data_IF_603122069673
#
_entry.id   IF_603122069673
#
_cell.length_a   1.000
_cell.length_b   1.000
_cell.length_c   1.000
_cell.angle_alpha   90.00
_cell.angle_beta   90.00
_cell.angle_gamma   90.00
#
_symmetry.space_group_name_H-M   'P 1'
#
loop_
_entity.id
_entity.type
_entity.pdbx_description
1 polymer ?
#
# COMPACT_ATOMS: atom_id res chain seq x y z
N UNK A 1 1.20 17.47 11.51
CA UNK A 1 1.11 15.73 10.85
C UNK A 1 -0.15 15.27 11.97
N UNK A 2 -1.59 14.69 11.05
CA UNK A 2 -2.95 14.60 11.83
C UNK A 2 -2.34 13.67 12.73
N UNK A 3 -1.63 12.70 12.59
CA UNK A 3 -1.35 11.35 13.62
C UNK A 3 0.19 10.70 13.55
N UNK A 4 -0.38 9.51 13.75
CA UNK A 4 1.15 8.64 13.72
C UNK A 4 0.81 7.09 13.87
N UNK A 5 2.12 6.28 13.01
CA UNK A 5 1.36 5.44 12.65
C UNK A 5 2.68 4.51 13.71
N UNK A 6 2.16 3.65 14.50
CA UNK A 6 3.61 2.72 15.54
C UNK A 6 2.96 1.07 14.96
N UNK A 7 4.62 0.14 15.62
CA UNK A 7 4.13 -1.09 15.43
C UNK A 7 4.94 -1.80 16.27
N UNK A 8 4.14 -2.64 17.39
CA UNK A 8 4.49 -2.62 18.52
C UNK A 8 4.03 -4.60 18.16
N UNK A 9 5.57 -4.97 19.39
CA UNK A 9 5.37 -6.77 19.69
C UNK A 9 4.19 -6.68 20.89
N UNK A 10 3.28 -7.08 20.47
CA UNK A 10 2.40 -6.73 22.11
C UNK A 10 0.92 -7.32 21.73
N UNK A 11 0.34 -8.12 22.68
CA UNK A 11 -1.25 -9.02 22.33
C UNK A 11 -1.82 -7.65 22.20
N UNK A 12 -2.93 -7.52 21.39
CA UNK A 12 -4.02 -6.24 20.59
C UNK A 12 -4.43 -6.04 21.92
N UNK A 13 -5.18 -7.07 22.78
CA UNK A 13 -6.06 -7.08 24.05
C UNK A 13 -5.29 -6.20 25.33
N UNK A 14 -4.34 -6.02 25.30
CA UNK A 14 -2.90 -5.63 26.20
C UNK A 14 -2.86 -3.81 25.77
N UNK A 15 -3.26 -3.43 24.53
CA UNK A 15 -3.17 -1.95 24.03
C UNK A 15 -4.10 -1.19 24.61
N UNK A 16 -3.34 0.33 24.91
CA UNK A 16 -3.80 0.85 25.27
C UNK A 16 -4.53 2.20 23.90
N UNK A 17 -5.20 1.54 23.93
CA UNK A 17 -5.92 3.00 22.94
C UNK A 17 -7.12 2.79 22.88
N UNK A 18 -8.26 3.77 22.77
CA UNK A 18 -9.16 4.10 22.31
C UNK A 18 -10.54 2.91 21.51
N UNK A 19 -9.94 2.42 20.60
CA UNK A 19 -10.36 1.28 20.61
C UNK A 19 -9.73 0.39 19.90
N UNK A 20 -10.35 -1.22 19.52
CA UNK A 20 -8.94 -1.92 18.99
C UNK A 20 -9.52 -2.75 17.57
N UNK A 21 -9.26 -3.04 16.75
CA UNK A 21 -9.82 -3.61 15.41
C UNK A 21 -9.62 -5.21 15.68
N UNK A 22 -10.82 -5.89 15.57
CA UNK A 22 -10.96 -7.46 15.32
C UNK A 22 -10.66 -7.16 13.51
N UNK A 23 -9.83 -8.50 13.23
CA UNK A 23 -9.70 -8.97 11.82
C UNK A 23 -10.60 -10.22 11.84
N UNK A 24 -12.09 -9.51 11.66
CA UNK A 24 -13.72 -10.22 11.74
C UNK A 24 -13.73 -11.30 10.79
N UNK A 25 -15.16 -12.02 10.39
CA UNK A 25 -15.95 -12.38 9.77
C UNK A 25 -16.84 -12.27 8.89
N UNK A 26 -17.50 -12.26 7.95
CA UNK A 26 -18.60 -11.83 7.69
C UNK A 26 -19.89 -11.79 8.49
N UNK A 27 -19.89 -13.19 9.19
CA UNK A 27 -20.70 -13.48 9.98
C UNK A 27 -20.90 -12.85 11.44
N UNK A 28 -19.74 -12.36 11.94
CA UNK A 28 -19.22 -11.50 12.92
C UNK A 28 -19.46 -12.16 14.17
N UNK A 29 -19.05 -13.69 13.82
CA UNK A 29 -18.98 -14.86 14.69
C UNK A 29 -17.73 -14.75 15.38
N UNK A 30 -17.51 -15.20 16.56
CA UNK A 30 -16.19 -15.85 17.23
C UNK A 30 -15.50 -16.92 16.59
N UNK A 31 -14.16 -16.53 16.35
CA UNK A 31 -13.14 -17.54 15.72
C UNK A 31 -11.81 -17.55 16.60
N UNK A 32 -10.81 -18.08 15.84
CA UNK A 32 -9.74 -18.06 16.33
C UNK A 32 -8.69 -17.08 16.29
N UNK A 33 -7.45 -17.02 16.88
CA UNK A 33 -6.26 -16.19 16.83
C UNK A 33 -6.72 -14.88 17.49
N UNK A 34 -6.66 -13.72 16.59
CA UNK A 34 -6.86 -12.14 17.25
C UNK A 34 -8.45 -11.84 17.31
N UNK A 35 -8.91 -12.88 16.85
CA UNK A 35 -10.41 -12.67 16.59
C UNK A 35 -10.92 -13.77 17.88
N UNK A 36 -10.55 -14.53 18.41
CA UNK A 36 -10.49 -15.57 19.35
C UNK A 36 -9.62 -14.67 20.80
N UNK A 37 -9.09 -14.42 20.74
CA UNK A 37 -8.16 -13.41 21.99
C UNK A 37 -9.51 -12.60 22.25
N UNK A 38 -9.51 -11.51 21.70
CA UNK A 38 -10.36 -10.19 21.74
C UNK A 38 -12.24 -10.83 22.29
N UNK A 39 -12.46 -11.53 21.44
CA UNK A 39 -13.71 -12.59 22.30
C UNK A 39 -13.62 -12.90 23.87
N UNK A 40 -12.63 -13.62 24.29
CA UNK A 40 -11.95 -13.83 25.31
C UNK A 40 -12.15 -12.78 26.47
N UNK A 41 -11.11 -11.90 25.93
CA UNK A 41 -10.57 -10.85 26.95
C UNK A 41 -11.78 -9.47 26.84
N UNK A 42 -12.82 -9.45 26.11
CA UNK A 42 -13.90 -8.93 26.22
C UNK A 42 -15.42 -9.51 27.19
N UNK A 43 -15.38 -10.47 27.18
CA UNK A 43 -16.53 -11.23 27.93
C UNK A 43 -16.91 -12.32 26.28
N UNK A 44 -16.91 -13.29 26.54
CA UNK A 44 -17.37 -13.90 25.37
C UNK A 44 -18.49 -13.77 24.83
N UNK A 45 -19.71 -13.98 25.85
CA UNK A 45 -21.17 -13.75 25.66
C UNK A 45 -21.32 -12.35 25.03
N UNK A 46 -21.33 -11.61 26.04
CA UNK A 46 -21.32 -10.19 25.71
C UNK A 46 -21.23 -9.40 24.49
N UNK A 47 -19.97 -9.75 23.84
CA UNK A 47 -19.41 -9.39 22.39
C UNK A 47 -20.48 -10.07 21.55
N UNK A 48 -20.57 -11.47 21.59
CA UNK A 48 -21.49 -12.08 20.32
C UNK A 48 -22.56 -11.73 20.57
N UNK A 49 -23.28 -11.28 21.53
CA UNK A 49 -24.61 -10.80 21.39
C UNK A 49 -24.77 -9.41 21.16
N UNK A 50 -23.42 -8.73 21.17
CA UNK A 50 -22.89 -7.27 20.76
C UNK A 50 -23.50 -7.67 18.66
N UNK A 51 -22.52 -8.60 18.41
CA UNK A 51 -22.10 -9.31 17.05
C UNK A 51 -23.59 -9.46 16.54
N UNK A 52 -24.03 -10.14 16.93
CA UNK A 52 -25.08 -11.09 17.09
C UNK A 52 -26.53 -9.85 16.38
N UNK A 53 -26.76 -9.11 17.32
CA UNK A 53 -27.83 -8.06 17.17
C UNK A 53 -27.03 -7.00 15.55
N UNK A 54 -26.18 -7.06 15.38
CA UNK A 54 -25.44 -6.72 14.09
C UNK A 54 -25.91 -7.66 13.19
N UNK A 55 -25.67 -8.60 13.44
CA UNK A 55 -26.07 -9.55 12.69
C UNK A 55 -25.03 -9.92 11.18
N UNK A 56 -24.85 -8.70 10.45
CA UNK A 56 -23.66 -9.73 9.01
C UNK A 56 -22.62 -7.92 9.03
N UNK A 57 -21.70 -7.92 8.44
CA UNK A 57 -20.62 -7.62 7.70
C UNK A 57 -20.15 -7.80 6.28
N UNK A 58 -20.29 -6.74 5.70
CA UNK A 58 -19.20 -7.40 4.04
C UNK A 58 -17.87 -7.34 4.25
N UNK A 59 -17.49 -7.76 3.31
CA UNK A 59 -16.14 -7.89 3.32
C UNK A 59 -15.87 -6.12 2.81
N UNK A 60 -15.05 -5.95 3.09
CA UNK A 60 -14.09 -3.99 3.02
C UNK A 60 -14.96 -3.40 3.84
N UNK A 61 -15.70 -3.85 4.57
CA UNK A 61 -16.26 -3.30 5.52
C UNK A 61 -16.19 -3.44 7.04
N UNK A 62 -16.90 -2.56 8.11
CA UNK A 62 -16.61 -2.70 9.13
C UNK A 62 -17.40 -2.29 10.41
N UNK A 63 -17.89 -2.03 11.58
CA UNK A 63 -18.80 -2.57 12.05
C UNK A 63 -18.32 -2.40 13.70
N UNK A 64 -18.93 -1.79 14.73
CA UNK A 64 -17.95 -1.53 15.71
C UNK A 64 -18.97 -1.62 17.17
N UNK A 65 -19.12 -2.22 18.12
CA UNK A 65 -19.36 -2.59 19.31
C UNK A 65 -18.56 -1.99 20.35
N UNK A 66 -19.47 -2.55 21.92
CA UNK A 66 -18.48 -1.30 23.26
C UNK A 66 -17.27 -2.62 23.15
N UNK A 67 -16.29 -2.19 23.98
CA UNK A 67 -15.21 -3.05 24.57
C UNK A 67 -15.45 -4.12 25.68
N UNK A 68 -16.76 -4.03 25.97
CA UNK A 68 -17.25 -4.72 27.68
C UNK A 68 -15.83 -4.49 28.75
N UNK A 69 -15.14 -5.93 28.57
CA UNK A 69 -14.30 -6.01 29.55
C UNK A 69 -12.36 -5.33 29.34
N UNK A 70 -12.52 -5.26 27.91
CA UNK A 70 -11.31 -4.46 27.20
C UNK A 70 -11.02 -3.38 27.96
N UNK A 71 -8.98 -2.80 27.66
CA UNK A 71 -9.40 -1.81 28.68
C UNK A 71 -9.87 -0.71 27.00
N UNK A 72 -9.63 -1.10 25.99
CA UNK A 72 -10.18 -0.67 24.97
C UNK A 72 -12.01 0.38 24.84
N UNK A 73 -12.34 0.96 24.69
CA UNK A 73 -14.10 1.40 24.77
C UNK A 73 -14.56 0.69 23.87
N UNK A 74 -13.97 0.75 22.73
CA UNK A 74 -14.45 0.10 21.56
C UNK A 74 -14.16 -1.21 20.86
N UNK A 75 -14.76 -2.17 20.20
CA UNK A 75 -14.13 -2.82 19.61
C UNK A 75 -14.80 -2.74 17.93
N UNK A 76 -13.86 -2.70 17.04
CA UNK A 76 -14.07 -2.26 15.76
C UNK A 76 -14.26 -3.62 14.94
N UNK A 77 -15.02 -4.04 14.27
CA UNK A 77 -14.73 -5.93 13.34
C UNK A 77 -14.74 -5.22 12.21
N UNK A 78 -13.52 -5.80 11.64
CA UNK A 78 -13.38 -5.19 10.09
C UNK A 78 -13.22 -6.44 9.70
N UNK A 79 -13.72 -6.56 8.39
CA UNK A 79 -14.28 -7.76 7.37
C UNK A 79 -12.58 -7.58 6.26
N UNK A 80 -11.67 -8.31 5.98
CA UNK A 80 -10.48 -8.49 5.29
C UNK A 80 -11.17 -9.34 4.22
N UNK A 81 -10.61 -9.44 3.04
CA UNK A 81 -11.03 -10.34 2.04
C UNK A 81 -9.70 -11.50 2.51
N UNK A 82 -10.74 -12.78 1.94
CA UNK A 82 -9.85 -13.78 1.49
C UNK A 82 -9.03 -13.83 0.34
N UNK A 83 -7.86 -13.78 0.18
CA UNK A 83 -6.69 -14.01 -0.03
C UNK A 83 -6.88 -15.24 -1.54
N UNK A 84 -6.93 -14.46 -3.16
CA UNK A 84 -7.07 -15.42 -3.69
C UNK A 84 -5.44 -15.59 -4.78
N UNK A 85 -5.64 -14.80 -5.64
CA UNK A 85 -3.93 -14.33 -6.41
C UNK A 85 -4.06 -12.77 -6.35
N UNK A 86 -4.75 -11.99 -5.64
CA UNK A 86 -4.92 -10.31 -6.04
C UNK A 86 -5.22 -9.56 -7.17
N UNK A 87 -5.77 -10.81 -7.70
CA UNK A 87 -6.77 -9.84 -9.06
C UNK A 87 -7.80 -9.76 -9.01
N UNK A 88 -8.53 -10.00 -7.67
CA UNK A 88 -10.00 -10.23 -7.49
C UNK A 88 -10.62 -9.10 -6.79
N UNK A 89 -9.63 -8.05 -7.07
CA UNK A 89 -10.47 -6.61 -5.52
C UNK A 89 -10.04 -6.76 -4.44
N UNK A 90 -8.77 -7.72 -4.28
CA UNK A 90 -8.45 -8.22 -2.79
C UNK A 90 -7.78 -6.52 -1.83
N UNK A 91 -6.86 -6.28 -2.57
CA UNK A 91 -6.37 -4.87 -2.43
C UNK A 91 -7.01 -3.83 -1.97
N UNK A 92 -8.13 -3.75 -2.94
CA UNK A 92 -8.92 -2.73 -2.89
C UNK A 92 -10.08 -2.83 -1.77
N UNK A 93 -10.23 -4.38 -1.27
CA UNK A 93 -11.45 -4.52 -0.45
C UNK A 93 -10.81 -4.60 1.51
N UNK A 94 -9.21 -5.00 1.13
CA UNK A 94 -8.56 -4.63 2.47
C UNK A 94 -8.10 -3.05 2.71
N UNK A 95 -7.88 -2.44 1.70
CA UNK A 95 -7.65 -0.89 1.78
C UNK A 95 -9.11 -0.21 2.53
N UNK A 96 -10.15 -0.77 2.16
CA UNK A 96 -11.41 0.04 2.06
C UNK A 96 -11.95 -0.83 3.63
N UNK A 97 -11.88 -2.16 4.28
CA UNK A 97 -11.59 -2.41 5.46
C UNK A 97 -10.99 -1.58 6.64
N UNK A 98 -9.74 -0.87 6.21
CA UNK A 98 -8.94 -0.43 7.05
C UNK A 98 -9.39 1.29 7.22
N UNK A 99 -9.99 1.62 5.77
CA UNK A 99 -10.42 3.16 5.72
C UNK A 99 -12.00 3.07 6.49
N UNK A 100 -12.29 2.30 6.48
CA UNK A 100 -13.95 1.94 7.24
C UNK A 100 -13.53 1.74 8.53
N UNK A 101 -12.92 1.09 9.10
CA UNK A 101 -12.67 0.84 11.00
C UNK A 101 -12.35 2.44 11.21
N UNK A 102 -11.49 3.05 10.48
CA UNK A 102 -10.30 4.19 10.97
C UNK A 102 -11.76 5.97 10.79
N UNK A 103 -12.78 5.45 9.98
CA UNK A 103 -14.00 5.93 9.71
C UNK A 103 -15.05 6.25 11.26
N UNK A 104 -14.61 4.58 11.37
CA UNK A 104 -15.99 4.33 12.66
C UNK A 104 -15.08 4.70 13.99
N UNK A 105 -13.67 4.69 14.51
CA UNK A 105 -13.32 5.34 15.10
C UNK A 105 -13.39 7.00 15.39
N UNK A 106 -13.11 7.37 14.36
CA UNK A 106 -12.66 9.20 14.16
C UNK A 106 -14.42 9.64 14.47
N UNK A 107 -15.39 8.40 13.81
CA UNK A 107 -17.09 8.98 14.50
C UNK A 107 -17.28 8.74 15.90
N UNK A 108 -16.90 7.67 16.42
CA UNK A 108 -16.62 7.66 17.91
C UNK A 108 -15.36 8.36 18.96
N UNK A 109 -15.15 9.32 18.45
CA UNK A 109 -13.94 10.15 18.99
C UNK A 109 -13.03 9.51 19.39
N UNK A 110 -12.66 8.46 18.83
CA UNK A 110 -11.19 7.94 19.47
C UNK A 110 -9.73 9.08 18.86
N UNK A 111 -8.93 9.05 19.62
CA UNK A 111 -7.66 9.23 19.33
C UNK A 111 -6.65 8.34 19.15
N UNK A 112 -6.80 7.25 19.57
CA UNK A 112 -5.95 6.03 19.34
C UNK A 112 -6.66 4.40 19.04
N UNK A 113 -5.90 3.99 18.07
CA UNK A 113 -6.49 2.42 17.43
C UNK A 113 -5.24 1.44 17.34
N UNK A 114 -6.23 0.18 17.87
CA UNK A 114 -4.96 -0.97 17.52
C UNK A 114 -5.69 -1.84 16.72
N UNK A 115 -4.99 -1.85 15.86
CA UNK A 115 -5.21 -2.84 14.24
C UNK A 115 -3.75 -4.61 14.55
N UNK A 116 -4.83 -5.12 14.03
CA UNK A 116 -3.91 -6.43 13.79
C UNK A 116 -3.65 -6.13 12.31
N UNK A 117 -2.88 -7.44 11.92
CA UNK A 117 -2.38 -7.41 10.02
C UNK A 117 -3.59 -7.85 9.95
N UNK A 118 -4.62 -7.41 8.84
CA UNK A 118 -5.81 -7.70 8.66
C UNK A 118 -5.45 -8.72 7.22
N UNK A 119 -6.19 -9.95 7.26
CA UNK A 119 -6.03 -11.30 6.36
C UNK A 119 -4.94 -11.80 6.50
N UNK A 120 -3.38 -11.30 7.37
CA UNK A 120 -2.60 -11.72 6.87
C UNK A 120 -2.49 -13.23 7.51
N UNK A 121 -3.58 -13.44 8.33
CA UNK A 121 -3.44 -15.11 9.12
C UNK A 121 -4.26 -16.02 7.80
N UNK A 122 -5.47 -16.79 8.65
CA UNK A 122 -6.45 -17.61 7.96
C UNK A 122 -6.56 -17.29 6.29
N UNK A 123 -6.89 -16.09 6.15
CA UNK A 123 -7.10 -15.44 5.10
C UNK A 123 -6.30 -15.27 3.86
N UNK A 124 -5.03 -15.78 4.44
CA UNK A 124 -4.09 -16.02 3.70
C UNK A 124 -3.37 -15.08 2.76
N UNK A 125 -3.76 -13.70 3.15
CA UNK A 125 -3.45 -12.88 2.41
C UNK A 125 -1.51 -12.56 2.43
N UNK A 126 -0.93 -12.42 1.69
CA UNK A 126 0.42 -12.03 1.56
C UNK A 126 1.09 -11.26 2.78
N UNK A 127 1.99 -11.50 3.81
CA UNK A 127 2.12 -10.30 4.90
C UNK A 127 3.04 -9.15 4.17
N UNK A 128 3.77 -9.36 3.43
CA UNK A 128 4.49 -8.06 2.50
C UNK A 128 3.31 -7.27 2.18
N UNK A 129 2.27 -7.60 1.40
CA UNK A 129 1.26 -6.73 0.46
C UNK A 129 0.12 -6.66 1.38
N UNK A 130 -0.18 -7.59 2.62
CA UNK A 130 -0.73 -6.81 3.59
C UNK A 130 -0.49 -5.51 4.29
N UNK A 131 0.89 -5.64 4.48
CA UNK A 131 1.42 -4.51 5.28
C UNK A 131 1.50 -3.21 4.58
N UNK A 132 1.70 -3.66 3.11
CA UNK A 132 1.76 -2.10 2.00
C UNK A 132 0.32 -1.60 2.09
N UNK A 133 -0.69 -2.51 1.65
CA UNK A 133 -2.25 -1.90 1.62
C UNK A 133 -2.89 -1.56 2.92
N UNK A 134 -2.37 -2.18 4.29
CA UNK A 134 -2.63 -1.15 5.33
C UNK A 134 -1.90 -0.32 5.39
N UNK A 135 -0.43 -0.02 5.61
CA UNK A 135 0.11 1.67 5.73
C UNK A 135 -0.33 2.89 4.61
N UNK A 136 -1.04 1.98 2.98
CA UNK A 136 -1.25 3.22 2.54
C UNK A 136 -2.86 3.70 2.97
N UNK A 137 -3.34 2.61 2.95
CA UNK A 137 -5.07 2.80 3.64
C UNK A 137 -5.24 3.98 5.01
N UNK A 138 -4.13 3.89 5.93
CA UNK A 138 -3.85 4.35 7.50
C UNK A 138 -3.27 5.79 7.00
N UNK A 139 -2.70 5.69 6.15
CA UNK A 139 -1.24 6.61 5.90
C UNK A 139 -2.34 7.68 4.69
N UNK A 140 -3.35 7.21 4.19
CA UNK A 140 -4.08 8.39 3.17
C UNK A 140 -5.17 8.97 3.94
N UNK A 141 -6.21 8.25 4.64
CA UNK A 141 -6.81 8.72 6.03
C UNK A 141 -6.14 9.60 6.62
N UNK A 142 -5.00 9.42 7.29
CA UNK A 142 -4.16 10.44 8.22
C UNK A 142 -4.14 11.55 7.63
N UNK A 143 -3.54 11.14 6.33
CA UNK A 143 -2.90 13.00 5.19
C UNK A 143 -4.81 13.31 5.06
N UNK A 144 -5.53 12.36 4.77
CA UNK A 144 -6.93 13.69 4.77
C UNK A 144 -7.66 14.13 5.59
N UNK A 145 -7.38 13.94 7.26
CA UNK A 145 -7.65 14.37 8.28
C UNK A 145 -7.42 15.94 8.64
N UNK A 146 -8.25 16.84 9.02
CA UNK A 146 -7.82 18.25 9.45
C UNK A 146 -8.62 18.05 10.79
N UNK A 147 -7.69 18.92 11.46
CA UNK A 147 -7.78 18.78 12.86
C UNK A 147 -8.51 18.04 14.03
N UNK A 148 -7.35 16.90 13.54
CA UNK A 148 -7.69 15.61 14.08
C UNK A 148 -7.18 14.63 14.15
N UNK A 149 -6.09 14.35 15.91
CA UNK A 149 -5.15 14.01 15.65
C UNK A 149 -5.56 12.22 16.08
N UNK A 150 -4.91 11.35 14.98
CA UNK A 150 -5.12 9.65 15.90
C UNK A 150 -3.78 8.96 15.82
N UNK A 151 -3.31 8.75 17.08
CA UNK A 151 -2.34 7.73 16.94
C UNK A 151 -3.22 6.12 16.12
N UNK A 152 -2.22 5.44 15.40
CA UNK A 152 -2.72 3.82 14.69
C UNK A 152 -1.55 3.20 15.50
N UNK A 153 -1.46 2.03 16.24
CA UNK A 153 -0.59 1.07 16.89
C UNK A 153 -0.84 -0.62 15.76
N UNK A 154 -0.26 -1.06 15.30
CA UNK A 154 -0.11 -2.16 14.76
C UNK A 154 0.19 -3.25 15.71
N UNK A 155 -0.50 -4.19 16.47
CA UNK A 155 -0.09 -5.02 17.28
C UNK A 155 0.21 -6.87 16.31
N UNK A 156 1.48 -6.83 16.76
CA UNK A 156 1.88 -8.36 16.09
C UNK A 156 2.73 -9.02 17.67
N UNK A 157 2.44 -10.73 17.32
CA UNK A 157 2.89 -11.50 17.88
C UNK A 157 4.39 -11.72 17.29
N UNK A 158 4.75 -11.97 16.54
CA UNK A 158 5.31 -12.42 15.86
C UNK A 158 6.75 -11.72 15.63
N UNK A 159 8.05 -11.80 15.45
CA UNK A 159 8.87 -11.05 15.66
C UNK A 159 9.65 -10.87 13.85
N UNK A 160 8.78 -12.16 13.25
CA UNK A 160 9.34 -11.51 11.73
C UNK A 160 8.07 -10.76 11.38
N UNK A 161 6.52 -11.01 11.76
CA UNK A 161 5.77 -9.83 11.22
C UNK A 161 6.19 -8.54 12.16
N UNK A 162 6.63 -8.38 13.02
CA UNK A 162 7.69 -7.17 13.40
C UNK A 162 8.40 -6.40 12.64
N UNK A 163 9.40 -7.00 12.40
CA UNK A 163 10.45 -6.87 11.37
C UNK A 163 10.21 -6.32 10.19
N UNK A 164 9.58 -7.23 9.33
CA UNK A 164 8.61 -7.37 7.97
C UNK A 164 7.58 -5.53 7.91
N UNK A 165 6.73 -5.27 9.06
CA UNK A 165 6.00 -4.57 9.67
C UNK A 165 6.69 -3.32 9.13
N UNK A 166 8.29 -3.24 9.95
CA UNK A 166 9.00 -1.86 10.42
C UNK A 166 9.48 -1.68 9.08
N UNK A 167 10.17 -2.74 8.38
CA UNK A 167 10.65 -2.15 7.00
C UNK A 167 9.77 -2.02 6.11
N UNK A 168 8.69 -2.08 6.11
CA UNK A 168 7.40 -1.84 5.41
C UNK A 168 6.93 -0.28 5.37
N UNK A 169 7.04 -0.01 6.75
CA UNK A 169 6.84 1.51 7.52
C UNK A 169 7.62 2.38 6.76
N UNK A 170 8.67 1.96 6.99
CA UNK A 170 10.14 2.67 6.85
C UNK A 170 10.24 2.98 5.08
N UNK A 171 9.91 1.75 4.35
CA UNK A 171 9.86 2.14 3.15
C UNK A 171 8.51 2.91 2.70
N UNK A 172 7.19 2.64 3.19
CA UNK A 172 6.53 3.60 2.97
C UNK A 172 6.58 5.23 3.46
N UNK A 173 6.76 5.39 4.02
CA UNK A 173 7.80 6.73 4.90
C UNK A 173 8.56 7.36 3.96
N UNK A 174 9.36 6.72 3.46
CA UNK A 174 10.38 7.61 2.40
C UNK A 174 9.62 7.56 1.13
N UNK A 175 9.29 6.59 0.58
CA UNK A 175 8.46 6.40 -0.95
C UNK A 175 7.34 6.73 -1.31
N UNK A 176 6.34 6.99 -0.23
CA UNK A 176 4.79 7.28 -0.35
C UNK A 176 4.81 8.59 -0.18
N UNK A 177 5.96 9.70 0.55
CA UNK A 177 5.68 10.73 0.34
C UNK A 177 5.48 11.92 -0.80
N UNK A 178 6.46 11.13 -1.44
CA UNK A 178 6.48 12.35 -3.06
C UNK A 178 5.93 11.27 -4.05
N UNK A 179 4.84 11.57 -4.46
CA UNK A 179 4.66 11.37 -6.27
C UNK A 179 5.46 12.17 -6.71
N UNK A 180 6.01 11.60 -8.02
CA UNK A 180 7.49 12.21 -9.10
C UNK A 180 6.64 12.96 -9.71
N UNK A 181 7.02 14.06 -9.86
CA UNK A 181 6.50 15.59 -10.33
C UNK A 181 8.01 15.91 -11.45
N UNK A 182 7.22 16.36 -12.73
CA UNK A 182 8.66 17.22 -13.81
C UNK A 182 9.52 17.95 -13.29
N UNK A 183 9.37 18.60 -12.02
CA UNK A 183 10.29 19.20 -11.20
C UNK A 183 10.75 18.75 -10.74
N UNK A 184 11.06 17.18 -10.28
CA UNK A 184 12.06 16.84 -9.16
C UNK A 184 13.46 16.32 -9.90
N UNK A 185 13.19 16.03 -11.13
CA UNK A 185 14.42 16.16 -11.93
C UNK A 185 14.59 16.70 -13.12
N UNK A 186 15.81 16.90 -13.62
CA UNK A 186 16.17 16.91 -14.97
C UNK A 186 15.56 16.44 -16.06
N UNK A 187 14.66 17.31 -16.92
CA UNK A 187 13.93 16.69 -18.02
C UNK A 187 14.42 17.59 -19.14
N UNK A 188 14.30 16.57 -20.21
CA UNK A 188 14.44 17.44 -21.88
C UNK A 188 13.42 16.65 -22.17
N UNK A 189 12.69 17.79 -23.18
CA UNK A 189 11.09 17.14 -24.02
C UNK A 189 11.97 16.01 -24.53
N UNK A 190 10.55 14.84 -25.52
CA UNK A 190 10.81 14.17 -26.29
C UNK A 190 11.23 15.22 -27.77
N UNK A 191 12.37 14.41 -28.34
CA UNK A 191 12.81 15.12 -29.79
C UNK A 191 11.96 15.11 -30.99
N UNK A 192 12.25 15.91 -31.87
CA UNK A 192 11.37 15.96 -32.85
C UNK A 192 11.65 14.68 -34.00
N UNK A 193 12.43 14.00 -33.93
CA UNK A 193 13.22 12.47 -34.38
C UNK A 193 12.53 11.62 -33.20
N UNK A 194 11.55 10.85 -33.09
CA UNK A 194 10.53 10.43 -32.64
C UNK A 194 10.18 9.11 -33.19
N UNK A 195 9.91 8.03 -33.11
CA UNK A 195 8.47 7.05 -33.49
C UNK A 195 7.18 6.94 -32.49
N UNK A 196 6.35 6.27 -32.86
CA UNK A 196 5.03 5.36 -32.05
C UNK A 196 4.74 3.94 -32.22
N UNK A 197 4.21 3.65 -31.27
CA UNK A 197 3.43 2.23 -31.15
C UNK A 197 2.83 2.01 -30.37
N UNK A 198 2.04 1.06 -30.76
CA UNK A 198 0.83 0.22 -29.79
C UNK A 198 1.44 -0.51 -29.08
N UNK A 199 1.73 -0.63 -27.39
CA UNK A 199 2.32 -1.60 -26.61
C UNK A 199 0.97 -2.33 -25.73
N UNK A 200 0.75 -3.57 -26.50
CA UNK A 200 -0.80 -4.84 -25.45
C UNK A 200 -0.06 -4.71 -24.55
N UNK A 201 -0.18 -4.23 -23.54
CA UNK A 201 -0.31 -4.94 -21.86
C UNK A 201 -1.29 -4.17 -21.19
N UNK A 202 -1.74 -5.71 -20.39
CA UNK A 202 -2.71 -5.40 -19.57
C UNK A 202 -2.31 -4.84 -17.81
N UNK A 203 -2.80 -3.81 -17.50
CA UNK A 203 -2.27 -3.68 -16.12
C UNK A 203 -3.47 -3.31 -15.16
N UNK A 204 -3.31 -3.85 -13.78
CA UNK A 204 -4.49 -3.71 -12.83
C UNK A 204 -3.96 -2.50 -12.06
N UNK A 205 -4.85 -2.24 -11.57
CA UNK A 205 -4.91 -1.08 -10.42
C UNK A 205 -4.03 -0.78 -9.90
N UNK A 206 -3.99 -1.83 -9.13
CA UNK A 206 -1.92 -1.91 -8.12
C UNK A 206 -0.94 -1.49 -8.99
N UNK A 207 -0.88 -1.56 -9.69
CA UNK A 207 0.17 -1.46 -11.05
C UNK A 207 0.44 -0.28 -11.46
N UNK A 208 -1.08 0.50 -11.85
CA UNK A 208 -0.70 1.52 -11.94
C UNK A 208 -0.76 2.44 -11.41
N UNK A 209 -1.45 2.26 -9.97
CA UNK A 209 -1.22 3.11 -8.92
C UNK A 209 0.19 3.32 -8.58
N UNK A 210 1.24 2.17 -8.66
CA UNK A 210 2.53 1.93 -8.23
C UNK A 210 3.18 3.15 -9.63
N UNK A 211 2.85 2.88 -10.75
CA UNK A 211 3.20 3.88 -11.80
C UNK A 211 3.33 5.50 -11.95
N UNK A 212 1.62 5.47 -11.49
CA UNK A 212 1.49 6.94 -10.82
C UNK A 212 2.70 7.66 -10.00
N UNK A 213 2.70 6.89 -9.10
CA UNK A 213 3.86 7.35 -7.58
C UNK A 213 4.99 8.01 -8.52
N UNK A 214 5.66 7.27 -9.57
CA UNK A 214 7.19 7.54 -10.64
C UNK A 214 8.01 6.95 -9.73
N UNK A 215 9.02 7.83 -9.92
CA UNK A 215 10.05 6.95 -9.48
C UNK A 215 11.65 8.68 -9.20
N UNK A 216 12.02 9.01 -8.09
CA UNK A 216 12.72 9.68 -8.15
C UNK A 216 14.13 8.75 -7.68
N UNK A 217 15.27 9.04 -8.68
CA UNK A 217 16.20 8.65 -8.74
C UNK A 217 17.19 8.92 -7.19
N UNK A 218 17.69 7.80 -6.59
CA UNK A 218 17.76 7.86 -5.65
C UNK A 218 19.88 7.21 -5.37
N UNK A 219 20.08 6.86 -6.08
CA UNK A 219 21.65 6.60 -6.65
C UNK A 219 22.41 6.52 -8.03
N UNK A 220 23.42 6.76 -8.16
CA UNK A 220 23.90 6.99 -9.36
C UNK A 220 23.69 5.40 -10.74
N UNK A 221 23.10 4.06 -9.84
CA UNK A 221 22.66 3.09 -10.38
C UNK A 221 21.39 3.36 -10.59
N UNK A 222 20.36 4.22 -10.30
CA UNK A 222 19.20 4.45 -10.95
C UNK A 222 19.19 4.83 -12.38
N UNK A 223 18.68 4.45 -13.43
CA UNK A 223 19.07 4.56 -14.59
C UNK A 223 17.99 5.47 -15.72
N UNK A 224 16.79 5.57 -14.31
CA UNK A 224 15.60 6.04 -14.83
C UNK A 224 14.91 6.71 -14.13
N UNK A 225 14.43 8.10 -14.32
CA UNK A 225 13.39 8.91 -13.44
C UNK A 225 11.98 8.82 -14.50
N UNK A 226 10.86 8.48 -13.76
CA UNK A 226 9.82 8.26 -14.56
C UNK A 226 8.69 9.13 -13.41
N UNK A 227 7.67 10.18 -14.15
CA UNK A 227 6.75 10.49 -13.71
C UNK A 227 5.38 10.33 -14.17
N UNK A 228 4.32 10.89 -13.83
CA UNK A 228 3.05 11.02 -14.59
C UNK A 228 2.25 12.36 -14.47
N UNK A 229 1.86 12.23 -15.97
CA UNK A 229 1.10 13.80 -16.14
C UNK A 229 -0.54 13.52 -16.53
N UNK A 230 -1.74 13.45 -15.83
CA UNK A 230 -2.98 12.66 -16.56
C UNK A 230 -2.00 11.16 -16.18
N UNK A 231 -2.89 10.37 -17.42
CA UNK A 231 -3.06 9.30 -18.01
C UNK A 231 -1.66 8.70 -18.83
N UNK A 232 -0.42 9.55 -18.92
CA UNK A 232 1.04 9.79 -19.66
C UNK A 232 1.65 9.40 -18.77
N UNK A 233 2.89 8.24 -18.78
CA UNK A 233 4.15 8.34 -18.02
C UNK A 233 4.63 9.13 -19.22
N UNK A 234 6.26 9.92 -18.47
CA UNK A 234 7.01 10.02 -18.92
C UNK A 234 8.16 9.36 -18.31
N UNK A 235 9.21 9.11 -19.07
CA UNK A 235 10.24 8.15 -18.99
C UNK A 235 11.63 8.91 -19.11
N UNK A 236 12.56 9.52 -18.61
CA UNK A 236 13.36 10.35 -18.67
C UNK A 236 15.04 9.18 -18.36
N UNK A 237 16.13 9.16 -18.93
CA UNK A 237 17.51 8.71 -18.61
C UNK A 237 17.78 9.78 -17.07
N UNK A 238 17.90 9.39 -16.11
CA UNK A 238 18.48 10.08 -14.65
C UNK A 238 19.65 10.98 -14.97
N UNK A 239 20.23 10.45 -15.75
CA UNK A 239 22.08 11.07 -16.02
C UNK A 239 21.96 12.58 -17.17
N UNK A 240 21.25 12.05 -18.12
CA UNK A 240 20.88 13.04 -18.86
C UNK A 240 19.88 13.89 -19.02
N UNK A 241 18.71 13.62 -18.55
CA UNK A 241 17.23 13.90 -18.72
C UNK A 241 16.51 13.65 -20.09
N UNK A 242 17.13 12.98 -21.00
CA UNK A 242 16.46 12.90 -22.06
C UNK A 242 15.27 11.96 -21.93
N UNK A 243 13.83 12.45 -22.62
CA UNK A 243 13.21 11.53 -22.18
C UNK A 243 13.01 10.86 -23.60
N UNK A 244 13.08 9.23 -22.98
CA UNK A 244 13.01 7.89 -23.81
C UNK A 244 12.01 7.38 -24.17
N UNK A 245 10.70 7.76 -23.17
CA UNK A 245 9.59 6.75 -23.91
C UNK A 245 8.64 7.82 -22.49
N UNK A 246 7.08 8.29 -24.11
CA UNK A 246 6.41 7.99 -23.37
C UNK A 246 5.20 7.23 -23.84
N UNK A 247 4.53 7.01 -22.63
CA UNK A 247 3.37 5.74 -22.59
C UNK A 247 1.93 6.50 -22.41
N UNK A 248 1.00 7.07 -23.23
CA UNK A 248 -0.59 7.01 -22.80
C UNK A 248 -1.23 6.00 -22.70
N UNK A 249 -1.67 5.75 -21.21
CA UNK A 249 -2.63 4.32 -20.61
C UNK A 249 -4.00 4.54 -21.18
N UNK A 250 -3.97 3.30 -21.85
CA UNK A 250 -5.58 3.11 -22.66
C UNK A 250 -6.45 2.30 -21.47
N UNK A 251 -7.70 2.33 -21.48
CA UNK A 251 -8.36 1.44 -20.61
C UNK A 251 -8.70 -0.14 -21.36
N UNK A 252 -8.16 -0.05 -23.14
CA UNK A 252 -8.42 -1.14 -23.42
C UNK A 252 -7.58 -2.42 -23.33
N UNK A 253 -5.96 -1.89 -22.72
CA UNK A 253 -4.85 -2.47 -22.38
C UNK A 253 -3.96 -1.89 -23.72
N UNK A 254 -4.23 -1.25 -24.98
CA UNK A 254 -3.80 -0.96 -26.13
C UNK A 254 -3.17 0.50 -25.73
N UNK A 255 -1.71 0.58 -25.04
CA UNK A 255 -1.31 1.73 -24.82
C UNK A 255 -0.67 2.45 -26.38
N UNK A 256 -0.39 3.80 -26.47
CA UNK A 256 -0.05 4.01 -27.40
C UNK A 256 1.51 5.16 -26.98
N UNK A 257 2.85 4.40 -27.32
CA UNK A 257 4.12 4.43 -26.83
C UNK A 257 4.57 5.91 -27.61
N UNK A 258 5.44 6.46 -27.33
CA UNK A 258 6.33 7.17 -28.58
C UNK A 258 7.87 6.91 -27.59
N UNK A 259 8.41 6.68 -28.92
CA UNK A 259 9.88 6.55 -28.56
C UNK A 259 11.07 7.43 -29.31
N UNK A 260 11.96 7.89 -28.45
CA UNK A 260 13.22 8.77 -28.88
C UNK A 260 13.81 7.97 -30.09
N UNK A 261 14.45 9.17 -31.31
CA UNK A 261 14.49 8.48 -32.19
C UNK A 261 16.15 8.99 -32.47
N UNK A 262 16.79 10.17 -31.46
CA UNK A 262 17.57 10.78 -31.63
C UNK A 262 18.54 9.88 -31.25
N UNK A 263 19.50 9.82 -32.51
CA UNK A 263 21.06 8.86 -32.05
C UNK A 263 22.07 9.16 -31.19
N UNK A 264 21.97 10.41 -30.73
CA UNK A 264 22.75 10.95 -30.15
C UNK A 264 22.29 10.90 -28.05
N UNK A 265 21.28 10.94 -27.88
CA UNK A 265 20.00 10.18 -26.89
C UNK A 265 19.92 8.87 -26.63
N UNK A 266 19.53 8.24 -27.93
CA UNK A 266 19.37 6.70 -28.00
C UNK A 266 19.72 5.94 -28.90
N UNK A 267 20.40 4.82 -28.66
CA UNK A 267 20.28 4.08 -29.81
C UNK A 267 19.91 3.18 -30.28
N UNK A 268 18.82 2.49 -29.61
CA UNK A 268 17.62 1.49 -30.22
C UNK A 268 16.98 2.36 -31.19
N UNK A 269 16.95 1.12 -32.68
CA UNK A 269 15.94 1.66 -33.72
C UNK A 269 15.09 1.11 -34.04
N UNK A 270 14.93 -0.33 -33.16
CA UNK A 270 13.97 -1.43 -33.22
C UNK A 270 12.71 -1.12 -32.22
N UNK A 271 11.54 -1.24 -32.87
CA UNK A 271 10.07 -0.81 -32.20
C UNK A 271 10.02 -2.43 -31.09
N UNK A 272 10.64 -3.65 -32.16
CA UNK A 272 10.80 -4.98 -31.26
C UNK A 272 11.36 -5.00 -30.23
N UNK A 273 12.77 -4.52 -30.37
CA UNK A 273 13.46 -4.46 -28.90
C UNK A 273 12.91 -3.56 -28.13
N UNK A 274 12.31 -1.91 -28.40
CA UNK A 274 11.74 -1.31 -27.42
C UNK A 274 10.36 -1.52 -26.87
N UNK A 275 9.87 -2.56 -27.50
CA UNK A 275 8.08 -3.80 -27.11
C UNK A 275 9.10 -4.04 -25.59
N UNK A 276 9.70 -5.11 -26.43
CA UNK A 276 10.30 -5.89 -25.04
C UNK A 276 11.28 -5.29 -24.31
N UNK A 277 11.40 -4.73 -23.81
CA UNK A 277 12.42 -3.41 -22.93
C UNK A 277 11.82 -2.88 -22.48
N UNK A 278 10.45 -2.07 -22.83
CA UNK A 278 9.37 -0.81 -21.75
C UNK A 278 8.66 -1.92 -21.29
N UNK A 279 8.09 -2.91 -22.30
CA UNK A 279 7.50 -4.02 -21.17
C UNK A 279 8.26 -4.91 -20.12
N UNK A 280 9.37 -4.79 -19.63
CA UNK A 280 10.09 -5.72 -18.84
C UNK A 280 10.25 -4.17 -17.54
N UNK A 281 10.44 -2.75 -17.98
CA UNK A 281 10.66 -1.82 -17.48
C UNK A 281 9.51 -1.79 -16.70
N UNK A 282 7.77 -1.47 -17.32
CA UNK A 282 6.34 -1.51 -16.53
C UNK A 282 6.90 -2.60 -16.14
N UNK A 283 6.76 -3.79 -16.08
CA UNK A 283 6.39 -4.78 -14.81
C UNK A 283 7.69 -4.66 -13.88
N UNK A 284 8.53 -3.75 -14.21
CA UNK A 284 9.96 -3.90 -12.99
C UNK A 284 9.43 -2.41 -12.25
N UNK A 285 8.78 -1.52 -12.89
CA UNK A 285 8.34 -0.16 -12.19
C UNK A 285 7.11 -0.21 -11.65
N UNK A 286 5.73 -1.51 -12.15
CA UNK A 286 4.57 -1.73 -11.31
C UNK A 286 4.74 -2.30 -10.22
N UNK A 287 6.03 -2.82 -9.40
CA UNK A 287 5.81 -3.70 -8.27
C UNK A 287 5.82 -4.90 -8.23
N UNK A 288 5.33 -5.55 -9.89
CA UNK A 288 4.78 -6.51 -9.58
C UNK A 288 5.82 -8.11 -9.54
N UNK A 289 6.36 -7.72 -10.70
CA UNK A 289 8.10 -8.32 -10.73
C UNK A 289 9.28 -7.91 -9.91
N UNK A 290 9.13 -6.86 -9.76
CA UNK A 290 10.56 -6.00 -9.18
C UNK A 290 10.15 -5.81 -7.74
N UNK A 291 12.02 -6.36 -6.90
CA UNK A 291 12.06 -6.11 -5.40
C UNK A 291 12.74 -4.73 -5.67
N UNK A 292 12.41 -3.79 -6.20
CA UNK A 292 13.33 -2.31 -6.11
C UNK A 292 12.70 -2.14 -4.28
N UNK A 293 11.76 -2.59 -3.86
CA UNK A 293 11.50 -2.41 -2.38
C UNK A 293 12.32 -2.95 -1.41
N UNK A 294 12.81 -4.23 -1.70
CA UNK A 294 13.39 -5.16 -1.18
C UNK A 294 14.83 -4.33 -1.25
N UNK A 295 15.05 -4.06 -2.45
CA UNK A 295 16.54 -3.77 -2.79
C UNK A 295 16.44 -2.57 -1.70
N UNK A 296 15.62 -1.23 -1.96
CA UNK A 296 15.90 -0.52 -1.56
C UNK A 296 15.87 -0.58 0.47
N UNK A 297 14.78 -1.33 0.52
CA UNK A 297 14.85 -2.07 2.21
C UNK A 297 16.21 -2.15 3.01
N UNK A 298 16.71 -3.12 1.94
CA UNK A 298 17.91 -3.77 2.46
C UNK A 298 19.01 -2.86 2.63
N UNK A 299 19.33 -2.01 1.70
CA UNK A 299 20.02 -0.83 1.49
C UNK A 299 19.95 0.69 2.85
N UNK A 300 18.74 0.80 3.46
CA UNK A 300 18.10 1.39 4.27
C UNK A 300 18.28 0.68 5.26
N UNK A 301 17.61 -0.27 6.12
CA UNK A 301 18.47 -1.28 6.68
C UNK A 301 19.94 -1.62 7.04
N UNK A 302 20.77 -1.18 5.57
CA UNK A 302 22.01 -1.38 6.29
C UNK A 302 22.35 0.10 6.66
N UNK A 303 22.39 0.82 6.26
CA UNK A 303 21.96 2.52 6.64
C UNK A 303 22.33 2.73 7.92
N UNK A 304 20.60 2.17 8.32
CA UNK A 304 20.43 2.17 9.71
C UNK A 304 21.36 1.40 10.92
N UNK A 305 21.96 0.37 10.16
CA UNK A 305 22.98 -0.32 11.09
C UNK A 305 24.31 0.62 11.28
N UNK A 306 24.56 1.38 10.67
CA UNK A 306 25.55 2.23 10.87
C UNK A 306 25.59 3.27 11.24
N UNK A 307 24.50 3.47 11.63
CA UNK A 307 24.31 5.43 12.84
C UNK A 307 24.15 4.21 14.42
N UNK A 308 24.74 3.18 14.73
CA UNK A 308 24.52 2.56 16.30
C UNK A 308 26.37 2.87 16.31
#
# INVERSE_FOLDING_TARGET
MSGTIDIRKINIVDLDTDAIVNAANSALAAGSGVCGAIFAAAGHKELQAACDAIGHCQTGDAVITPGFKLKAKYVIHAVGPRYTDGKHGEPEKLKRAYRRALELAVANRCHSVGFPLISAGIFGYPVKNAWYDAFIACKEFLDGLRDYQLRIVFAVLDDRMLAEGRKCLIGCSASIYKIAEKSDWKTCPMPETHDSFILEKSLNERQMCSLRHGHIPQAMEDKWFWYMEDDTLYAHRSWTGHCIYTVAFKSDGRHLVTVNRNPEQYKCTSIEEDTALLGKLLDSWSMENYDYYHEWLSETAASLRKIK
#
